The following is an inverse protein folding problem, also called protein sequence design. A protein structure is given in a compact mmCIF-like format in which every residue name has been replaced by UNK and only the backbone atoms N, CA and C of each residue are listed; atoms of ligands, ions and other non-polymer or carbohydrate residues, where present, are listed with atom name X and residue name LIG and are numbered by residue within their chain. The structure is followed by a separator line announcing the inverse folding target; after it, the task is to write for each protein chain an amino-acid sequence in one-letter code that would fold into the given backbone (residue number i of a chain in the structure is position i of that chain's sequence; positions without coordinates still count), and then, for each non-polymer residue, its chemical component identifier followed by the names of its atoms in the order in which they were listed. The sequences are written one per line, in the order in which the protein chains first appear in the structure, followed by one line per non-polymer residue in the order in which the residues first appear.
data_IF_744092444451
#
_entry.id   IF_744092444451
#
_cell.length_a   1.000
_cell.length_b   1.000
_cell.length_c   1.000
_cell.angle_alpha   90.00
_cell.angle_beta   90.00
_cell.angle_gamma   90.00
#
_symmetry.space_group_name_H-M   'P 1'
#
loop_
_entity.id
_entity.type
_entity.pdbx_description
1 polymer ?
#
# COMPACT_ATOMS: atom_id res chain seq x y z
N UNK A 1 2.97 18.31 6.17
CA UNK A 1 4.24 17.84 6.32
C UNK A 1 4.85 18.36 5.05
N UNK A 2 6.35 18.99 5.26
CA UNK A 2 6.89 19.75 4.31
C UNK A 2 7.65 18.26 3.11
N UNK A 3 6.83 17.54 2.39
CA UNK A 3 7.54 16.49 1.32
C UNK A 3 8.68 17.41 0.43
N UNK A 4 9.37 16.98 -0.02
CA UNK A 4 10.55 17.42 -1.10
C UNK A 4 10.18 17.37 -2.65
N UNK A 5 9.54 18.28 -3.23
CA UNK A 5 8.73 18.32 -4.32
C UNK A 5 8.88 17.62 -5.42
N UNK A 6 10.84 17.48 -5.27
CA UNK A 6 11.75 16.42 -6.15
C UNK A 6 11.51 14.91 -6.28
N UNK A 7 10.71 14.47 -4.98
CA UNK A 7 10.89 13.00 -4.37
C UNK A 7 9.79 12.32 -5.18
N UNK A 8 10.08 11.42 -5.96
CA UNK A 8 8.67 10.65 -6.30
C UNK A 8 8.80 9.15 -6.16
N UNK A 9 7.71 8.93 -6.16
CA UNK A 9 7.47 7.41 -6.03
C UNK A 9 7.70 6.92 -4.84
N UNK A 10 8.51 5.83 -4.89
CA UNK A 10 9.06 4.92 -3.96
C UNK A 10 10.43 6.03 -2.77
N UNK A 11 10.61 7.18 -3.64
CA UNK A 11 11.74 7.89 -2.70
C UNK A 11 10.79 8.66 -1.73
N UNK A 12 9.64 9.22 -2.39
CA UNK A 12 8.57 10.08 -1.51
C UNK A 12 8.43 8.94 -0.04
N UNK A 13 7.82 7.56 -0.40
CA UNK A 13 7.55 6.80 0.26
C UNK A 13 8.60 6.67 1.49
N UNK A 14 9.70 6.40 1.06
CA UNK A 14 11.44 6.13 2.02
C UNK A 14 11.34 7.42 3.04
N UNK A 15 11.24 8.43 2.24
CA UNK A 15 10.90 10.11 2.90
C UNK A 15 10.44 10.06 4.31
N UNK A 16 8.88 9.65 3.66
CA UNK A 16 7.88 9.61 5.20
C UNK A 16 8.18 8.77 6.02
N UNK A 17 8.74 7.47 5.60
CA UNK A 17 9.46 6.11 6.39
C UNK A 17 9.88 6.59 7.56
N UNK A 18 11.08 6.99 7.17
CA UNK A 18 12.26 7.97 7.95
C UNK A 18 11.70 9.10 8.78
N UNK A 19 10.91 9.92 8.68
CA UNK A 19 10.23 11.01 9.55
C UNK A 19 9.65 9.73 10.45
N UNK A 20 8.88 9.11 10.40
CA UNK A 20 7.86 8.38 11.13
C UNK A 20 9.48 7.61 12.22
N UNK A 21 10.15 7.40 11.84
CA UNK A 21 11.26 6.79 12.61
C UNK A 21 11.21 5.37 12.84
N UNK A 22 12.30 4.58 12.97
CA UNK A 22 12.46 3.66 13.15
C UNK A 22 11.42 1.91 12.71
N UNK A 23 11.31 2.37 11.27
CA UNK A 23 10.13 1.20 10.72
C UNK A 23 11.04 0.17 9.98
N UNK A 24 10.99 -0.90 10.72
CA UNK A 24 11.90 -1.74 10.08
C UNK A 24 10.87 -2.78 9.02
N UNK A 25 9.48 -2.81 8.88
CA UNK A 25 8.93 -3.39 8.19
C UNK A 25 7.76 -2.49 7.38
N UNK A 26 7.74 -2.51 6.23
CA UNK A 26 6.55 -2.15 5.53
C UNK A 26 5.60 -3.19 4.67
N UNK A 27 4.90 -2.75 5.27
CA UNK A 27 3.88 -4.03 5.22
C UNK A 27 2.37 -3.71 3.71
N UNK A 28 2.42 -4.15 2.03
CA UNK A 28 1.93 -3.90 1.18
C UNK A 28 1.55 -5.28 0.49
N UNK A 29 0.38 -5.10 -0.22
CA UNK A 29 -0.58 -6.51 -1.32
C UNK A 29 0.48 -6.73 -2.57
N UNK A 30 0.69 -8.04 -2.98
CA UNK A 30 1.45 -8.41 -4.01
C UNK A 30 1.34 -7.48 -4.92
N UNK A 31 0.07 -6.45 -5.73
CA UNK A 31 -0.53 -5.68 -6.61
C UNK A 31 0.83 -4.33 -6.73
N UNK A 32 1.04 -4.43 -5.64
CA UNK A 32 2.73 -3.28 -5.51
C UNK A 32 4.11 -3.58 -6.34
N UNK A 33 3.78 -4.94 -6.10
CA UNK A 33 5.00 -5.54 -6.76
C UNK A 33 5.09 -4.69 -8.51
N UNK A 34 4.39 -4.13 -9.14
CA UNK A 34 4.54 -3.81 -10.55
C UNK A 34 5.40 -2.66 -10.38
N UNK A 35 5.24 -1.78 -9.64
CA UNK A 35 6.05 -0.54 -9.22
C UNK A 35 6.57 -0.04 -8.04
N UNK A 36 6.37 -0.82 -7.23
CA UNK A 36 7.31 -0.67 -5.72
C UNK A 36 8.71 -1.01 -6.02
N UNK A 37 10.22 0.06 -5.86
CA UNK A 37 11.13 0.07 -5.96
C UNK A 37 11.73 -0.55 -4.74
N UNK A 38 11.55 -1.81 -4.56
CA UNK A 38 12.15 -3.18 -3.39
C UNK A 38 13.30 -2.53 -2.60
N UNK A 39 13.88 -2.11 -3.88
CA UNK A 39 15.66 -2.40 -3.50
C UNK A 39 16.23 -1.18 -2.87
N UNK A 40 15.27 0.03 -3.38
CA UNK A 40 15.55 0.99 -2.62
C UNK A 40 14.81 1.01 -1.32
N UNK A 41 14.23 0.28 -0.63
CA UNK A 41 13.51 0.36 0.80
C UNK A 41 14.80 -0.97 1.80
N UNK A 42 14.82 -1.99 0.74
CA UNK A 42 16.14 -2.86 1.35
C UNK A 42 17.05 -1.91 1.62
N UNK A 43 17.73 -0.77 1.13
CA UNK A 43 19.28 -0.32 0.92
C UNK A 43 18.65 1.04 2.25
N UNK A 44 17.89 1.40 2.30
CA UNK A 44 17.52 2.10 3.64
C UNK A 44 17.05 1.34 4.88
N UNK A 45 17.35 -0.10 4.59
CA UNK A 45 16.99 -1.02 6.15
C UNK A 45 15.58 -1.43 6.77
N UNK A 46 15.06 -1.12 5.58
CA UNK A 46 13.19 -1.38 5.56
C UNK A 46 13.18 -2.52 4.52
N UNK A 47 12.16 -3.71 5.37
CA UNK A 47 12.00 -4.82 4.74
C UNK A 47 10.36 -4.54 4.52
N UNK A 48 10.30 -5.13 3.20
CA UNK A 48 9.09 -5.61 2.71
C UNK A 48 8.30 -7.05 2.94
N UNK A 49 6.88 -6.70 3.69
CA UNK A 49 6.55 -7.77 3.82
C UNK A 49 5.15 -7.22 3.11
N UNK A 50 5.19 -8.55 2.15
CA UNK A 50 3.91 -9.03 1.45
C UNK A 50 2.71 -9.66 1.74
N UNK A 51 1.85 -9.01 1.99
CA UNK A 51 0.35 -9.56 2.26
C UNK A 51 -0.45 -9.77 1.36
N UNK A 52 -0.96 -11.06 1.12
CA UNK A 52 -2.03 -11.09 0.52
C UNK A 52 -3.12 -11.06 1.28
N UNK A 53 -4.40 -10.16 1.34
CA UNK A 53 -5.28 -9.47 1.80
C UNK A 53 -6.32 -10.88 1.49
N UNK A 54 -6.36 -11.74 1.74
CA UNK A 54 -7.71 -12.78 1.79
C UNK A 54 -8.77 -12.64 2.56
N UNK A 55 -9.74 -11.70 2.26
CA UNK A 55 -10.94 -11.89 3.17
C UNK A 55 -11.64 -12.29 2.63
N UNK A 56 -12.73 -12.93 3.56
CA UNK A 56 -13.75 -13.55 3.09
C UNK A 56 -14.67 -12.68 2.73
N UNK A 57 -15.82 -12.95 1.93
CA UNK A 57 -16.62 -12.36 0.86
C UNK A 57 -17.39 -11.79 1.97
N UNK A 58 -17.84 -10.62 1.97
CA UNK A 58 -18.66 -9.61 3.03
C UNK A 58 -20.06 -9.43 2.44
N UNK A 59 -20.80 -9.78 2.40
CA UNK A 59 -22.39 -9.51 1.80
C UNK A 59 -22.83 -7.99 2.51
N UNK A 60 -22.21 -7.15 2.21
CA UNK A 60 -22.48 -5.85 2.37
C UNK A 60 -24.02 -5.82 1.61
N UNK A 61 -25.00 -6.41 3.01
CA UNK A 61 -26.26 -6.51 1.90
C UNK A 61 -27.15 -5.42 2.05
N UNK A 62 -27.07 -5.22 0.85
CA UNK A 62 -27.99 -4.48 0.33
C UNK A 62 -29.36 -5.27 0.08
N UNK A 63 -30.03 -5.13 1.49
CA UNK A 63 -31.35 -5.22 2.06
C UNK A 63 -32.34 -6.39 0.87
N UNK A 64 -32.20 -7.37 0.70
CA UNK A 64 -32.80 -8.20 -0.42
C UNK A 64 -33.31 -7.41 -1.33
N UNK A 65 -33.19 -6.67 -1.65
CA UNK A 65 -33.48 -6.14 -3.51
C UNK A 65 -32.54 -6.51 -4.29
N UNK A 66 -33.62 -6.81 -5.25
CA UNK A 66 -32.56 -7.50 -6.67
C UNK A 66 -31.90 -5.99 -7.44
N UNK A 67 -31.58 -5.19 -6.95
CA UNK A 67 -31.23 -3.92 -7.73
C UNK A 67 -29.96 -4.16 -7.38
N UNK A 68 -29.03 -5.17 -8.89
CA UNK A 68 -28.14 -4.87 -8.89
C UNK A 68 -27.70 -3.55 -9.91
N UNK A 69 -27.14 -2.80 -9.06
CA UNK A 69 -26.72 -1.39 -9.33
C UNK A 69 -25.06 -1.59 -10.35
N UNK A 70 -25.35 -1.75 -12.05
CA UNK A 70 -24.35 -2.06 -12.36
C UNK A 70 -23.86 -0.39 -12.45
N UNK A 71 -22.84 0.21 -12.31
CA UNK A 71 -22.11 1.26 -12.64
C UNK A 71 -20.97 0.83 -13.59
N UNK A 72 -20.65 1.21 -14.60
CA UNK A 72 -20.30 1.57 -15.81
C UNK A 72 -18.46 2.55 -15.11
#
# INVERSE_FOLDING_TARGET
MDIPPELKKTDKLIWILKKIGNVEYYITGPAAKSYLEVDKLKINNIKVFWYDYKHPFYYQNTWKSDIFIYYL
#
